data_IF_586048452738
#
_entry.id   IF_586048452738
#
_cell.length_a   1.000
_cell.length_b   1.000
_cell.length_c   1.000
_cell.angle_alpha   90.00
_cell.angle_beta   90.00
_cell.angle_gamma   90.00
#
_symmetry.space_group_name_H-M   'P 1'
#
loop_
_entity.id
_entity.type
_entity.pdbx_description
1 polymer ?
#
# COMPACT_ATOMS: atom_id res chain seq x y z
N UNK A 1 -1.33 -6.72 -14.75
CA UNK A 1 -1.46 -5.67 -13.51
C UNK A 1 -1.66 -3.77 -14.23
N UNK A 2 -2.53 -3.18 -13.85
CA UNK A 2 -2.16 -2.13 -14.96
C UNK A 2 -1.83 -1.29 -13.71
N UNK A 3 -1.19 0.28 -14.30
CA UNK A 3 -0.21 0.68 -13.09
C UNK A 3 -0.89 1.65 -12.31
N UNK A 4 -1.02 1.32 -11.17
CA UNK A 4 -1.66 2.25 -10.00
C UNK A 4 -0.69 4.01 -9.35
N UNK A 5 -1.29 4.59 -9.61
CA UNK A 5 -0.43 5.70 -9.31
C UNK A 5 -0.67 5.74 -8.20
N UNK A 6 0.70 6.20 -6.51
CA UNK A 6 0.45 6.53 -5.74
C UNK A 6 0.62 8.15 -5.47
N UNK A 7 0.03 8.28 -5.55
CA UNK A 7 0.34 10.43 -4.40
C UNK A 7 0.60 10.21 -3.09
N UNK A 8 1.77 9.94 -2.84
CA UNK A 8 2.81 10.17 -1.42
C UNK A 8 3.79 11.06 -1.41
N UNK A 9 3.88 11.52 -0.33
CA UNK A 9 4.84 12.10 0.33
C UNK A 9 6.27 12.37 0.02
N UNK A 10 6.31 12.56 -1.24
CA UNK A 10 7.91 13.00 -2.26
C UNK A 10 7.70 14.39 -2.59
N UNK A 11 6.23 14.99 -1.99
CA UNK A 11 5.71 16.09 -2.77
C UNK A 11 5.15 16.43 -3.52
N UNK A 12 4.03 17.46 -4.04
CA UNK A 12 3.36 17.25 -4.96
C UNK A 12 4.02 16.94 -6.43
N UNK A 13 3.70 16.30 -7.16
CA UNK A 13 4.08 15.79 -8.60
C UNK A 13 4.65 14.14 -8.58
N UNK A 14 4.75 13.70 -7.30
CA UNK A 14 5.56 12.19 -7.46
C UNK A 14 5.13 11.29 -7.99
N UNK A 15 5.07 10.36 -9.12
CA UNK A 15 4.59 9.31 -10.06
C UNK A 15 5.06 8.42 -9.54
N UNK A 16 4.81 7.32 -9.36
CA UNK A 16 5.09 6.01 -8.73
C UNK A 16 4.52 4.94 -9.54
N UNK A 17 5.78 3.91 -9.82
CA UNK A 17 5.08 2.88 -10.16
C UNK A 17 5.23 1.32 -9.57
N UNK A 18 4.46 0.54 -9.69
CA UNK A 18 4.09 -0.60 -9.08
C UNK A 18 4.91 -1.95 -9.93
N UNK A 19 5.96 -2.53 -9.23
CA UNK A 19 6.57 -4.02 -10.02
C UNK A 19 6.45 -4.84 -8.99
N UNK A 20 6.28 -5.71 -9.89
CA UNK A 20 6.84 -7.26 -9.32
C UNK A 20 7.94 -7.81 -8.49
N UNK A 21 7.70 -7.81 -7.26
CA UNK A 21 8.98 -8.27 -6.32
C UNK A 21 10.12 -7.45 -7.00
N UNK A 22 10.38 -6.17 -7.18
CA UNK A 22 11.54 -5.31 -7.57
C UNK A 22 12.94 -6.06 -7.37
N UNK A 23 13.29 -5.73 -8.25
CA UNK A 23 14.80 -6.07 -8.66
C UNK A 23 15.74 -4.66 -8.06
N UNK A 24 16.72 -4.50 -8.13
CA UNK A 24 18.05 -4.04 -7.65
C UNK A 24 18.02 -3.04 -9.00
N UNK A 25 17.32 -3.59 -10.07
CA UNK A 25 17.53 -2.72 -11.67
C UNK A 25 16.79 -2.69 -12.14
N UNK A 26 15.53 -2.60 -11.31
CA UNK A 26 13.66 -2.36 -11.80
C UNK A 26 14.14 -1.03 -10.79
N UNK A 27 14.29 -0.99 -9.83
CA UNK A 27 14.28 0.34 -8.90
C UNK A 27 15.45 1.80 -9.77
N UNK A 28 16.18 1.04 -10.16
CA UNK A 28 17.35 1.85 -10.73
C UNK A 28 16.70 2.02 -12.21
N UNK A 29 15.97 1.83 -12.61
CA UNK A 29 15.36 1.70 -14.00
C UNK A 29 14.00 2.50 -13.83
N UNK A 30 13.58 2.35 -12.55
CA UNK A 30 12.55 3.55 -12.52
C UNK A 30 12.79 4.81 -11.98
N UNK A 31 13.60 5.07 -11.07
CA UNK A 31 14.69 6.28 -11.04
C UNK A 31 15.17 6.58 -12.19
N UNK A 32 16.19 6.33 -12.87
CA UNK A 32 16.30 7.13 -14.42
C UNK A 32 15.22 6.97 -15.00
N UNK A 33 14.13 6.65 -15.00
CA UNK A 33 12.49 7.27 -15.83
C UNK A 33 12.25 8.36 -14.75
N UNK A 34 12.06 8.98 -13.69
CA UNK A 34 11.87 10.09 -13.01
C UNK A 34 10.78 9.37 -12.14
N UNK A 35 10.55 7.98 -12.18
CA UNK A 35 9.57 7.39 -11.05
C UNK A 35 10.07 6.90 -9.90
N UNK A 36 8.94 6.73 -8.60
CA UNK A 36 8.94 6.22 -7.52
C UNK A 36 9.18 4.79 -7.85
N UNK A 37 9.70 3.61 -7.59
CA UNK A 37 9.34 2.40 -7.39
C UNK A 37 8.78 1.97 -6.53
N UNK A 38 7.61 0.90 -6.45
CA UNK A 38 7.24 0.20 -5.30
C UNK A 38 6.96 -0.71 -5.34
N UNK A 39 7.58 -2.02 -4.47
CA UNK A 39 7.60 -3.06 -4.74
C UNK A 39 6.20 -4.22 -4.24
N UNK A 40 5.62 -4.77 -5.49
CA UNK A 40 4.71 -5.29 -5.18
C UNK A 40 5.11 -6.91 -4.53
N UNK A 41 4.81 -7.28 -3.48
CA UNK A 41 5.90 -8.59 -2.94
C UNK A 41 7.22 -8.22 -2.17
N UNK A 42 7.80 -9.49 -1.80
CA UNK A 42 9.33 -9.15 -0.85
C UNK A 42 10.27 -8.81 -2.61
N UNK A 43 10.93 -7.86 -3.00
CA UNK A 43 11.46 -7.74 -3.70
C UNK A 43 13.47 -7.45 -2.64
N UNK A 44 14.47 -7.38 -3.73
CA UNK A 44 15.79 -7.19 -3.40
C UNK A 44 16.07 -5.94 -3.64
N UNK A 45 15.62 -5.13 -4.28
CA UNK A 45 15.65 -3.30 -4.24
C UNK A 45 15.63 -2.98 -3.20
N UNK A 46 16.26 -1.49 -2.99
CA UNK A 46 15.27 -0.48 -1.98
C UNK A 46 14.20 0.17 -2.79
N UNK A 47 13.29 0.09 -2.94
CA UNK A 47 12.17 0.80 -3.78
C UNK A 47 11.62 1.93 -2.25
N UNK A 48 10.85 2.64 -2.98
CA UNK A 48 10.31 3.86 -2.09
C UNK A 48 9.36 3.28 -1.34
N UNK A 49 8.58 2.64 -1.69
CA UNK A 49 7.65 1.69 -0.41
C UNK A 49 7.19 0.22 -1.00
N UNK A 50 7.10 -0.83 -0.28
CA UNK A 50 6.33 -2.02 -0.26
C UNK A 50 4.66 -2.38 -0.31
N UNK A 51 4.38 -3.39 -1.08
CA UNK A 51 3.01 -3.61 -1.08
C UNK A 51 2.95 -5.43 -0.50
N UNK A 52 2.40 -5.40 0.32
CA UNK A 52 3.01 -6.94 0.94
C UNK A 52 1.29 -7.68 1.61
N UNK A 53 1.53 -9.24 0.99
CA UNK A 53 0.25 -9.34 1.75
C UNK A 53 0.66 -9.53 3.37
N UNK A 54 -0.25 -10.16 4.41
CA UNK A 54 0.13 -10.57 5.84
C UNK A 54 1.40 -11.01 6.19
N UNK A 55 1.31 -12.14 4.94
CA UNK A 55 2.91 -12.83 5.89
C UNK A 55 4.16 -12.39 5.42
N UNK A 56 4.00 -11.90 4.05
CA UNK A 56 4.90 -11.83 3.58
C UNK A 56 5.85 -10.43 4.54
N UNK A 57 4.79 -9.80 5.28
CA UNK A 57 5.41 -8.23 6.02
C UNK A 57 6.44 -8.60 7.25
N UNK A 58 6.85 -9.81 7.04
CA UNK A 58 8.43 -10.44 8.48
C UNK A 58 9.59 -9.66 7.05
N UNK A 59 9.47 -10.03 5.60
CA UNK A 59 10.45 -8.86 5.18
C UNK A 59 11.07 -7.90 5.35
N UNK A 60 9.82 -6.79 5.59
CA UNK A 60 10.08 -5.67 6.09
C UNK A 60 10.27 -4.93 7.74
N UNK A 61 10.77 -6.11 8.51
CA UNK A 61 11.21 -5.57 9.70
C UNK A 61 11.95 -4.18 9.92
N UNK A 62 11.71 -3.13 10.82
CA UNK A 62 12.33 -1.95 10.82
C UNK A 62 12.37 -0.99 9.70
N UNK A 63 11.44 -1.72 8.61
CA UNK A 63 11.56 -0.76 7.50
C UNK A 63 10.03 0.12 8.34
N UNK A 64 10.60 1.82 7.88
CA UNK A 64 9.25 2.97 8.81
C UNK A 64 7.80 2.67 8.17
N UNK A 65 7.08 2.49 8.99
CA UNK A 65 5.66 2.41 7.90
C UNK A 65 4.78 2.73 7.46
N UNK A 66 5.51 4.11 7.20
CA UNK A 66 4.26 5.13 5.92
C UNK A 66 4.89 4.36 4.67
N UNK A 67 6.25 3.41 4.82
CA UNK A 67 6.86 2.90 3.65
C UNK A 67 5.75 0.99 2.94
N UNK A 68 5.17 0.73 4.18
CA UNK A 68 4.45 -0.39 4.12
C UNK A 68 2.95 -0.51 3.84
N UNK A 69 2.58 -1.27 3.12
CA UNK A 69 1.14 -1.61 2.82
C UNK A 69 0.64 -3.06 2.97
N UNK A 70 -0.26 -3.11 3.70
CA UNK A 70 -0.48 -4.78 3.48
C UNK A 70 -1.65 -4.71 2.49
N UNK A 71 -1.52 -5.55 2.17
CA UNK A 71 -3.08 -6.18 1.29
C UNK A 71 -4.14 -6.64 2.06
N UNK A 72 -5.27 -6.50 1.95
CA UNK A 72 -6.15 -6.54 2.65
C UNK A 72 -6.88 -7.98 2.11
N UNK A 73 -5.79 -9.21 2.04
CA UNK A 73 -6.49 -10.42 1.76
C UNK A 73 -5.80 -11.55 3.01
N UNK A 74 -6.13 -12.70 2.57
CA UNK A 74 -6.44 -14.01 3.84
C UNK A 74 -7.40 -13.63 5.06
N UNK A 75 -7.06 -14.39 5.92
CA UNK A 75 -7.66 -14.32 7.31
C UNK A 75 -7.37 -12.57 8.18
N UNK A 76 -9.05 -12.52 8.52
CA UNK A 76 -8.79 -11.20 9.60
C UNK A 76 -7.82 -11.20 11.25
N UNK A 77 -7.53 -12.21 11.35
CA UNK A 77 -6.54 -12.04 12.64
C UNK A 77 -5.22 -12.17 11.95
N UNK A 78 -4.82 -12.47 10.73
CA UNK A 78 -3.39 -12.73 10.04
C UNK A 78 -3.09 -10.98 9.71
N UNK A 79 -4.15 -10.39 8.87
CA UNK A 79 -4.23 -8.90 8.50
C UNK A 79 -4.09 -8.36 9.70
N UNK A 80 -4.53 -8.37 11.02
CA UNK A 80 -4.32 -7.33 11.71
C UNK A 80 -3.27 -7.59 12.52
N UNK A 81 -2.11 -8.92 12.81
CA UNK A 81 -0.98 -9.63 13.51
C UNK A 81 -0.51 -8.55 12.46
N UNK A 82 -0.35 -8.61 11.10
CA UNK A 82 0.71 -7.90 10.17
C UNK A 82 0.97 -6.00 10.04
N UNK A 83 -0.57 -6.28 10.20
CA UNK A 83 -0.63 -4.20 10.34
C UNK A 83 0.11 -3.93 11.77
N UNK A 84 -0.14 -4.67 12.91
CA UNK A 84 0.65 -4.22 14.26
C UNK A 84 1.85 -4.84 13.90
N UNK A 85 2.27 -6.01 13.76
CA UNK A 85 4.12 -6.13 13.79
C UNK A 85 4.36 -5.51 12.93
N UNK A 86 3.94 -4.75 11.78
CA UNK A 86 4.87 -3.89 10.83
C UNK A 86 4.63 -2.93 10.41
N UNK A 87 3.80 -1.92 11.86
CA UNK A 87 3.74 -1.14 11.83
C UNK A 87 2.91 -0.15 10.62
N UNK A 88 2.63 -1.13 9.64
CA UNK A 88 2.13 -0.52 8.45
C UNK A 88 1.25 0.47 8.37
N UNK A 89 1.27 1.72 7.64
CA UNK A 89 0.65 2.59 7.71
C UNK A 89 -0.91 2.61 6.74
N UNK A 90 -0.85 1.44 6.16
CA UNK A 90 -1.83 1.46 4.81
C UNK A 90 -2.64 -0.16 4.99
N UNK A 91 -3.47 -0.33 4.94
CA UNK A 91 -4.26 -1.56 4.44
C UNK A 91 -4.91 -1.19 3.07
N UNK A 92 -4.50 -1.93 2.20
CA UNK A 92 -4.86 -2.00 0.86
C UNK A 92 -6.37 -2.83 0.41
N UNK A 93 -7.56 -2.29 -0.06
CA UNK A 93 -8.49 -3.16 -0.24
C UNK A 93 -9.66 -2.29 -1.03
N UNK A 94 -10.38 -3.61 -1.54
CA UNK A 94 -11.45 -3.28 -2.91
C UNK A 94 -12.90 -3.20 -1.68
N UNK A 95 -12.58 -3.28 -0.47
CA UNK A 95 -13.79 -3.71 0.51
C UNK A 95 -13.42 -2.81 2.19
N UNK A 96 -13.79 -1.67 1.28
CA UNK A 96 -13.41 0.08 2.42
C UNK A 96 -14.13 -0.32 3.42
N UNK A 97 -15.38 -0.73 3.41
CA UNK A 97 -16.37 -0.84 4.90
C UNK A 97 -16.13 -1.75 5.88
N UNK A 98 -15.21 -3.39 5.19
CA UNK A 98 -14.73 -4.07 5.75
C UNK A 98 -13.37 -3.73 6.52
N UNK A 99 -12.54 -3.00 5.33
CA UNK A 99 -10.81 -2.71 6.35
C UNK A 99 -11.06 -1.44 7.05
N UNK A 100 -12.14 -0.85 7.17
CA UNK A 100 -12.04 0.59 8.13
C UNK A 100 -13.25 0.52 9.53
N UNK A 101 -13.34 -1.01 9.52
CA UNK A 101 -13.82 -1.76 10.74
C UNK A 101 -12.56 -2.78 11.43
N UNK A 102 -11.58 -2.95 10.74
CA UNK A 102 -10.12 -3.31 11.03
C UNK A 102 -9.23 -2.15 11.47
N UNK A 103 -9.74 -0.92 10.74
CA UNK A 103 -8.50 0.30 10.71
C UNK A 103 -8.73 0.66 12.16
N UNK A 104 -9.93 1.12 12.14
CA UNK A 104 -10.42 1.40 13.76
C UNK A 104 -10.41 0.63 14.93
N UNK A 105 -9.88 -0.75 15.39
CA UNK A 105 -9.32 -1.56 16.21
C UNK A 105 -8.35 -0.27 17.08
N UNK A 106 -8.58 -0.66 18.03
CA UNK A 106 -6.95 0.26 18.93
C UNK A 106 -6.03 -0.53 18.89
N UNK A 107 -5.33 0.35 18.87
CA UNK A 107 -3.54 -0.86 18.00
C UNK A 107 -2.82 -0.14 16.76
N UNK A 108 -3.95 -0.67 15.92
CA UNK A 108 -4.27 0.02 14.59
C UNK A 108 -3.68 0.94 14.36
N UNK A 109 -2.99 1.87 13.94
CA UNK A 109 -2.64 2.81 13.13
C UNK A 109 -2.21 2.94 11.78
N UNK A 110 -3.30 2.41 10.54
CA UNK A 110 -3.50 1.85 9.15
C UNK A 110 -4.72 3.41 8.82
N UNK A 111 -4.78 3.51 7.12
CA UNK A 111 -5.53 4.24 6.86
C UNK A 111 -5.96 3.12 5.84
N UNK A 112 -7.29 3.29 4.89
CA UNK A 112 -7.97 2.69 3.96
C UNK A 112 -7.32 3.18 2.88
N UNK A 113 -6.57 2.19 2.30
CA UNK A 113 -6.31 2.75 1.32
C UNK A 113 -6.75 1.96 -0.03
N UNK A 114 -7.61 2.75 -0.99
CA UNK A 114 -8.64 1.55 -1.87
C UNK A 114 -8.41 2.14 -3.62
N UNK A 115 -8.32 1.61 -4.44
CA UNK A 115 -8.56 1.90 -5.75
C UNK A 115 -9.77 2.19 -6.43
N UNK A 116 -10.07 3.77 -7.10
CA UNK A 116 -11.34 3.96 -7.55
C UNK A 116 -10.75 4.76 -9.22
N UNK A 117 -11.45 4.31 -10.15
CA UNK A 117 -11.37 4.34 -11.32
C UNK A 117 -11.84 6.20 -11.66
N UNK A 118 -13.13 6.81 -11.27
CA UNK A 118 -13.59 7.49 -11.19
C UNK A 118 -14.25 8.51 -9.81
N UNK A 119 -14.76 9.75 -9.97
CA UNK A 119 -15.50 10.37 -8.96
C UNK A 119 -16.26 9.66 -8.27
N UNK A 120 -17.14 9.33 -9.22
CA UNK A 120 -18.18 8.47 -8.08
C UNK A 120 -17.89 6.95 -7.54
N UNK A 121 -16.70 6.42 -8.17
CA UNK A 121 -16.21 5.27 -7.07
C UNK A 121 -15.36 5.43 -5.79
N UNK A 122 -14.68 7.17 -6.35
CA UNK A 122 -13.91 7.28 -5.33
C UNK A 122 -14.75 8.29 -4.19
N UNK A 123 -15.93 8.60 -4.25
CA UNK A 123 -17.21 9.16 -3.45
C UNK A 123 -17.33 7.76 -2.62
N UNK A 124 -17.97 6.92 -3.36
CA UNK A 124 -18.21 5.55 -2.48
C UNK A 124 -17.60 5.40 -1.67
N UNK A 125 -16.08 4.89 -2.31
CA UNK A 125 -14.79 4.39 -1.30
C UNK A 125 -15.27 5.64 -0.10
N UNK A 126 -14.91 6.76 -0.12
CA UNK A 126 -15.06 7.45 1.42
C UNK A 126 -16.01 7.43 2.14
N UNK A 127 -17.22 7.27 1.20
CA UNK A 127 -18.59 7.04 2.44
C UNK A 127 -18.22 5.47 2.95
N UNK A 128 -17.50 4.38 2.63
CA UNK A 128 -16.95 3.08 3.26
C UNK A 128 -16.16 3.49 4.09
N UNK A 129 -15.39 4.52 4.14
CA UNK A 129 -14.39 4.89 4.96
C UNK A 129 -13.09 4.59 4.77
N UNK A 130 -13.25 5.04 3.19
CA UNK A 130 -11.75 4.69 2.59
C UNK A 130 -10.69 6.21 3.50
N UNK A 131 -10.10 6.14 3.68
CA UNK A 131 -9.19 7.27 3.44
C UNK A 131 -8.34 7.65 2.95
N UNK A 132 -7.49 6.68 2.14
CA UNK A 132 -6.59 7.03 0.79
C UNK A 132 -7.24 6.24 -0.67
N UNK A 133 -7.02 7.27 -1.32
CA UNK A 133 -7.39 6.98 -2.44
C UNK A 133 -6.54 6.50 -3.56
N UNK A 134 -6.53 5.57 -4.64
CA UNK A 134 -5.54 5.17 -5.35
C UNK A 134 -5.86 5.53 -7.16
N UNK A 135 -5.60 6.20 -8.15
CA UNK A 135 -6.10 6.56 -9.09
C UNK A 135 -4.75 6.11 -10.33
N UNK A 136 -5.59 5.45 -11.51
CA UNK A 136 -4.92 4.40 -12.77
C UNK A 136 -5.38 4.97 -13.85
#
# INVERSE_FOLDING_TARGET
>A
MRPITFCRLSGPGAVTTELPRASVEDVRTASDAGLLAVSVGPGEGDPAAWVLTGDETTFVQGVAGWRVTVLHEGRRAAVLDALVRSGARFLRSDRPAEAATLTSLPGVDAEVSTPACDVAEALACVQEGATDLLFG
#
